data_IF_102292533341
#
_entry.id   IF_102292533341
#
_cell.length_a   1.000
_cell.length_b   1.000
_cell.length_c   1.000
_cell.angle_alpha   90.00
_cell.angle_beta   90.00
_cell.angle_gamma   90.00
#
_symmetry.space_group_name_H-M   'P 1'
#
loop_
_entity.id
_entity.type
_entity.pdbx_description
1 polymer ?
#
# COMPACT_ATOMS: atom_id res chain seq x y z
N UNK A 1 -17.32 75.06 31.06
CA UNK A 1 -19.36 74.73 30.74
C UNK A 1 -19.05 74.23 29.03
N UNK A 2 -19.13 72.40 29.12
CA UNK A 2 -20.88 71.69 29.66
C UNK A 2 -21.68 71.66 28.08
N UNK A 3 -21.49 71.07 27.45
CA UNK A 3 -22.62 70.15 26.93
C UNK A 3 -21.99 68.83 26.78
N UNK A 4 -22.54 67.68 26.91
CA UNK A 4 -22.33 66.43 26.26
C UNK A 4 -23.90 65.90 27.12
N UNK A 5 -24.52 65.26 26.35
CA UNK A 5 -25.86 64.72 26.32
C UNK A 5 -26.10 64.07 24.99
N UNK A 6 -26.67 62.99 24.63
CA UNK A 6 -27.25 62.03 25.79
C UNK A 6 -27.98 60.55 24.69
N UNK A 7 -27.73 59.11 25.35
CA UNK A 7 -28.41 58.43 24.86
C UNK A 7 -27.78 57.87 23.43
N UNK A 8 -27.89 56.15 23.04
CA UNK A 8 -28.51 55.20 24.10
C UNK A 8 -28.00 53.41 23.45
N UNK A 9 -28.11 52.85 24.22
CA UNK A 9 -28.39 51.53 23.77
C UNK A 9 -28.29 50.41 22.78
N UNK A 10 -27.38 49.61 22.70
CA UNK A 10 -27.88 47.96 22.67
C UNK A 10 -27.05 47.31 22.63
N UNK A 11 -26.81 46.02 23.77
CA UNK A 11 -26.07 45.02 23.23
C UNK A 11 -26.50 44.42 22.15
N UNK A 12 -25.64 43.51 21.75
CA UNK A 12 -26.51 42.36 21.18
C UNK A 12 -25.47 41.19 21.59
N UNK A 13 -26.04 40.16 22.51
CA UNK A 13 -25.75 39.39 23.12
C UNK A 13 -25.60 38.16 21.78
N UNK A 14 -24.05 38.12 21.77
CA UNK A 14 -23.95 37.32 20.76
C UNK A 14 -23.12 36.35 21.08
N UNK A 15 -23.80 34.69 21.31
CA UNK A 15 -23.14 33.41 21.47
C UNK A 15 -21.64 33.63 20.84
N UNK A 16 -20.76 33.41 21.01
CA UNK A 16 -19.61 32.86 20.31
C UNK A 16 -18.72 31.55 20.53
N UNK A 17 -19.54 30.92 19.28
CA UNK A 17 -18.85 29.56 19.39
C UNK A 17 -17.88 29.53 18.18
N UNK A 18 -17.04 29.94 19.40
CA UNK A 18 -15.57 30.35 18.68
C UNK A 18 -15.03 28.84 18.06
N UNK A 19 -14.97 28.80 16.53
CA UNK A 19 -13.88 28.30 16.20
C UNK A 19 -13.08 29.11 15.43
N UNK A 20 -12.41 29.27 16.02
CA UNK A 20 -11.38 30.18 15.20
C UNK A 20 -10.35 29.68 14.00
N UNK A 21 -10.79 28.95 12.96
CA UNK A 21 -10.34 29.46 12.05
C UNK A 21 -10.03 31.16 11.60
N UNK A 22 -9.03 31.39 11.04
CA UNK A 22 -8.42 32.76 10.82
C UNK A 22 -8.87 33.06 8.93
N UNK A 23 -9.25 34.36 8.92
CA UNK A 23 -9.67 34.83 7.76
C UNK A 23 -8.73 34.56 6.15
N UNK A 24 -7.73 34.06 6.41
CA UNK A 24 -6.82 33.14 5.32
C UNK A 24 -7.20 31.76 5.04
N UNK A 25 -7.59 31.14 6.35
CA UNK A 25 -7.99 29.32 6.29
C UNK A 25 -9.33 29.73 5.57
N UNK A 26 -10.13 30.58 5.72
CA UNK A 26 -11.33 30.47 5.25
C UNK A 26 -11.64 31.32 3.95
N UNK A 27 -10.53 31.71 3.28
CA UNK A 27 -10.42 31.78 2.20
C UNK A 27 -9.86 30.75 1.05
N UNK A 28 -9.22 30.00 1.38
CA UNK A 28 -8.71 28.79 1.01
C UNK A 28 -9.68 27.71 1.02
N UNK A 29 -10.30 27.46 1.97
CA UNK A 29 -11.35 26.37 2.29
C UNK A 29 -12.52 26.76 1.09
N UNK A 30 -13.22 27.96 1.22
CA UNK A 30 -13.71 28.74 0.09
C UNK A 30 -13.31 28.36 -1.38
N UNK A 31 -12.33 28.33 -1.86
CA UNK A 31 -11.37 28.50 -2.84
C UNK A 31 -11.65 26.88 -2.98
N UNK A 32 -10.75 25.71 -2.17
CA UNK A 32 -11.33 24.86 -2.40
C UNK A 32 -12.79 23.87 -2.50
N UNK A 33 -13.41 24.82 -1.93
CA UNK A 33 -14.96 24.13 -1.67
C UNK A 33 -15.36 24.45 -3.36
N UNK A 34 -15.33 26.13 -3.33
CA UNK A 34 -15.46 26.79 -5.11
C UNK A 34 -15.17 25.49 -6.49
N UNK A 35 -13.75 24.76 -6.17
CA UNK A 35 -13.18 24.10 -6.85
C UNK A 35 -13.47 22.86 -7.09
N UNK A 36 -13.88 22.07 -6.10
CA UNK A 36 -14.47 20.65 -5.76
C UNK A 36 -15.96 20.94 -6.31
N UNK A 37 -16.37 21.84 -6.15
CA UNK A 37 -18.40 22.51 -6.61
C UNK A 37 -18.92 22.48 -8.27
N UNK A 38 -17.19 22.78 -8.93
CA UNK A 38 -17.18 23.24 -10.08
C UNK A 38 -16.45 21.94 -11.40
N UNK A 39 -16.15 21.43 -10.46
CA UNK A 39 -16.04 19.66 -10.87
C UNK A 39 -17.45 19.15 -11.36
N UNK A 40 -17.81 18.47 -12.89
CA UNK A 40 -18.74 17.58 -12.76
C UNK A 40 -18.71 16.45 -12.27
N UNK A 41 -17.11 15.86 -11.98
CA UNK A 41 -17.06 14.42 -11.60
C UNK A 41 -17.15 14.37 -10.12
N UNK A 42 -16.85 15.53 -9.79
CA UNK A 42 -17.27 15.44 -7.97
C UNK A 42 -18.43 15.31 -7.25
N UNK A 43 -19.08 16.24 -8.61
CA UNK A 43 -20.40 16.62 -8.18
C UNK A 43 -21.48 15.14 -8.75
N UNK A 44 -20.39 14.00 -9.49
CA UNK A 44 -21.23 12.56 -9.52
C UNK A 44 -20.89 11.76 -8.49
N UNK A 45 -19.57 12.39 -8.17
CA UNK A 45 -19.39 11.42 -6.80
C UNK A 45 -19.84 11.51 -5.37
N UNK A 46 -19.89 13.13 -5.27
CA UNK A 46 -20.64 13.58 -4.03
C UNK A 46 -22.39 13.11 -4.11
N UNK A 47 -23.18 13.05 -5.63
CA UNK A 47 -24.38 12.41 -5.76
C UNK A 47 -24.05 10.94 -5.55
N UNK A 48 -23.23 10.15 -5.67
CA UNK A 48 -23.04 8.07 -5.50
C UNK A 48 -23.00 8.44 -4.01
N UNK A 49 -22.02 9.35 -3.18
CA UNK A 49 -21.91 9.19 -1.39
C UNK A 49 -23.48 9.51 -1.29
N UNK A 50 -23.93 10.76 -1.45
CA UNK A 50 -24.84 10.64 -1.10
C UNK A 50 -26.33 9.63 -0.92
N UNK A 51 -26.43 8.87 -2.76
CA UNK A 51 -27.30 7.63 -2.84
C UNK A 51 -26.87 6.52 -1.72
N UNK A 52 -25.98 6.35 -1.35
CA UNK A 52 -25.19 4.97 -0.20
C UNK A 52 -25.39 5.72 0.64
N UNK A 53 -25.54 6.74 1.33
CA UNK A 53 -25.55 6.83 2.56
C UNK A 53 -27.50 7.16 2.97
N UNK A 54 -27.94 7.68 2.27
CA UNK A 54 -29.72 7.90 1.86
C UNK A 54 -30.01 6.92 1.18
N UNK A 55 -30.14 5.41 0.68
CA UNK A 55 -30.87 4.95 -0.13
C UNK A 55 -32.39 5.25 0.14
N UNK A 56 -32.90 5.37 0.83
CA UNK A 56 -34.59 5.32 0.79
C UNK A 56 -35.34 7.26 -0.05
N UNK A 57 -34.15 7.96 -0.09
CA UNK A 57 -35.00 9.42 -0.92
C UNK A 57 -34.35 8.79 -2.38
N UNK A 58 -33.92 8.12 -3.35
CA UNK A 58 -34.12 7.83 -4.43
C UNK A 58 -34.99 6.75 -4.88
N UNK A 59 -35.79 7.17 -6.21
CA UNK A 59 -36.77 5.67 -6.78
C UNK A 59 -36.11 4.77 -7.29
N UNK A 60 -36.46 4.03 -7.47
CA UNK A 60 -35.92 2.36 -7.68
C UNK A 60 -35.96 2.10 -9.07
N UNK A 61 -35.81 3.37 -10.09
CA UNK A 61 -35.66 3.24 -11.24
C UNK A 61 -33.63 3.47 -11.79
N UNK A 62 -32.94 4.25 -10.86
CA UNK A 62 -31.45 4.17 -10.92
C UNK A 62 -31.06 2.75 -10.33
N UNK A 63 -31.42 1.61 -10.02
CA UNK A 63 -30.99 0.39 -9.56
C UNK A 63 -30.35 -0.11 -10.92
N UNK A 64 -31.30 0.26 -11.96
CA UNK A 64 -30.37 -0.93 -13.48
C UNK A 64 -29.74 -0.37 -13.90
N UNK A 65 -28.67 0.94 -13.11
CA UNK A 65 -27.56 1.33 -14.04
C UNK A 65 -26.19 0.39 -13.11
N UNK A 66 -26.72 -0.19 -12.31
CA UNK A 66 -25.34 -0.93 -10.90
C UNK A 66 -25.92 -2.33 -11.16
N UNK A 67 -25.87 -2.76 -12.10
CA UNK A 67 -26.47 -4.54 -12.23
C UNK A 67 -25.45 -5.71 -11.49
N UNK A 68 -24.35 -4.90 -11.47
CA UNK A 68 -22.78 -5.92 -10.45
C UNK A 68 -23.00 -5.44 -8.88
N UNK A 69 -23.86 -3.70 -8.54
CA UNK A 69 -23.94 -3.86 -6.94
C UNK A 69 -25.18 -4.60 -6.67
N UNK A 70 -26.25 -4.63 -7.72
CA UNK A 70 -27.18 -5.77 -6.94
C UNK A 70 -26.70 -6.73 -6.92
N UNK A 71 -26.28 -7.62 -7.69
CA UNK A 71 -25.73 -8.99 -7.77
C UNK A 71 -24.41 -9.41 -6.79
N UNK A 72 -23.85 -8.64 -5.98
CA UNK A 72 -23.59 -8.39 -5.01
C UNK A 72 -23.70 -8.34 -3.53
N UNK A 73 -25.65 -7.78 -3.71
CA UNK A 73 -26.10 -8.26 -2.51
C UNK A 73 -26.92 -9.07 -2.64
N UNK A 74 -27.29 -9.86 -3.40
CA UNK A 74 -27.98 -11.24 -3.30
C UNK A 74 -26.83 -12.64 -3.28
N UNK A 75 -26.02 -12.23 -2.33
CA UNK A 75 -25.04 -13.25 -2.40
C UNK A 75 -24.79 -13.53 -1.12
N UNK A 76 -25.39 -15.01 -0.69
CA UNK A 76 -25.64 -15.11 0.65
C UNK A 76 -24.05 -15.66 1.45
N UNK A 77 -23.85 -15.50 2.57
CA UNK A 77 -22.02 -15.53 2.68
C UNK A 77 -21.99 -17.22 3.19
N UNK A 78 -21.46 -17.59 2.02
CA UNK A 78 -20.72 -19.09 2.55
C UNK A 78 -19.68 -19.53 1.30
N UNK A 79 -18.43 -19.28 2.70
CA UNK A 79 -17.46 -20.06 2.32
C UNK A 79 -17.47 -21.13 1.72
N UNK A 80 -16.20 -21.62 1.14
CA UNK A 80 -16.13 -22.93 0.33
C UNK A 80 -17.18 -23.74 0.60
N UNK A 81 -17.81 -24.67 -0.32
CA UNK A 81 -18.27 -25.83 0.85
C UNK A 81 -17.24 -26.63 1.18
N UNK A 82 -17.87 -27.46 2.18
CA UNK A 82 -17.10 -28.76 3.05
C UNK A 82 -17.86 -30.22 2.09
N UNK A 83 -16.79 -31.20 1.02
CA UNK A 83 -17.64 -31.88 0.49
C UNK A 83 -17.85 -33.04 1.33
N UNK A 84 -18.75 -33.39 1.85
CA UNK A 84 -19.04 -34.78 2.65
C UNK A 84 -20.21 -35.55 1.76
N UNK A 85 -19.92 -36.42 1.08
CA UNK A 85 -20.14 -37.95 0.71
C UNK A 85 -20.18 -38.32 1.50
N UNK A 86 -21.28 -39.27 1.84
CA UNK A 86 -22.42 -39.84 1.31
C UNK A 86 -23.57 -40.42 2.43
N UNK A 87 -24.75 -41.48 2.12
CA UNK A 87 -24.75 -42.67 2.36
C UNK A 87 -25.70 -43.10 0.93
N UNK A 88 -25.58 -44.99 1.04
CA UNK A 88 -26.43 -45.55 0.57
C UNK A 88 -26.62 -45.87 -0.88
N UNK A 89 -26.68 -46.99 -1.54
CA UNK A 89 -26.68 -48.63 -0.74
C UNK A 89 -26.94 -49.00 -2.40
N UNK A 90 -26.34 -50.59 -2.40
CA UNK A 90 -26.50 -51.58 -2.57
C UNK A 90 -26.21 -52.86 -4.28
N UNK A 91 -25.20 -53.43 -3.85
CA UNK A 91 -25.14 -54.47 -5.06
C UNK A 91 -23.70 -55.07 -5.02
N UNK A 92 -23.76 -56.39 -5.01
CA UNK A 92 -23.06 -57.51 -4.65
C UNK A 92 -21.88 -57.84 -5.37
N UNK A 93 -20.78 -57.94 -5.07
CA UNK A 93 -19.46 -58.58 -5.71
C UNK A 93 -19.21 -59.72 -4.53
N UNK A 94 -18.98 -60.97 -5.28
CA UNK A 94 -17.94 -61.91 -4.00
C UNK A 94 -16.30 -61.75 -4.59
N UNK A 95 -15.69 -62.03 -3.31
CA UNK A 95 -14.51 -62.81 -3.63
C UNK A 95 -13.35 -62.37 -2.75
N UNK A 96 -12.64 -63.51 -1.71
CA UNK A 96 -11.66 -63.62 -0.89
C UNK A 96 -10.19 -62.76 -1.49
N UNK A 97 -9.83 -62.96 0.32
CA UNK A 97 -8.10 -62.92 0.12
C UNK A 97 -7.54 -61.72 0.71
N UNK A 98 -6.68 -61.74 1.52
CA UNK A 98 -5.89 -61.13 2.23
C UNK A 98 -6.06 -59.91 2.92
N UNK A 99 -6.12 -59.88 4.23
CA UNK A 99 -5.44 -59.19 5.25
C UNK A 99 -4.09 -58.15 4.74
N UNK A 100 -4.03 -57.74 4.61
CA UNK A 100 -2.83 -56.64 4.21
C UNK A 100 -3.66 -55.12 4.85
N UNK A 101 -2.25 -55.16 6.03
CA UNK A 101 -2.93 -54.40 6.87
C UNK A 101 -1.98 -52.87 6.14
N UNK A 102 -2.56 -52.16 5.72
CA UNK A 102 -2.47 -51.43 4.72
C UNK A 102 -2.10 -49.66 5.80
N UNK A 103 -1.08 -49.75 6.69
CA UNK A 103 -0.54 -48.49 7.00
C UNK A 103 -1.04 -47.14 6.31
N UNK A 104 -1.94 -46.76 6.24
CA UNK A 104 -2.10 -45.53 5.11
C UNK A 104 -1.66 -44.36 5.87
N UNK A 105 -1.25 -43.60 4.82
CA UNK A 105 -0.17 -42.06 5.52
C UNK A 105 -1.39 -41.07 6.05
N UNK A 106 -0.90 -40.98 7.22
CA UNK A 106 -1.50 -40.22 8.52
C UNK A 106 -2.29 -38.89 7.53
N UNK A 107 -3.61 -38.60 7.59
CA UNK A 107 -4.39 -37.67 7.02
C UNK A 107 -3.84 -36.47 6.95
N UNK A 108 -3.27 -35.76 8.17
CA UNK A 108 -2.53 -34.72 8.64
C UNK A 108 -0.96 -34.18 7.67
N UNK A 109 -0.55 -35.50 7.40
CA UNK A 109 0.90 -35.27 7.01
C UNK A 109 0.91 -34.42 5.32
N UNK A 110 0.04 -33.45 5.19
CA UNK A 110 0.33 -32.91 4.34
C UNK A 110 1.26 -31.79 4.23
N UNK A 111 2.77 -32.11 4.08
CA UNK A 111 3.70 -31.63 3.79
C UNK A 111 3.90 -30.63 2.42
N UNK A 112 3.95 -29.10 2.49
CA UNK A 112 3.86 -28.72 1.16
C UNK A 112 5.00 -28.69 0.25
N UNK A 113 4.84 -29.06 -1.11
CA UNK A 113 5.99 -29.12 -1.34
C UNK A 113 7.15 -28.61 -2.01
N UNK A 114 7.48 -27.48 -1.30
CA UNK A 114 8.33 -26.51 -0.81
C UNK A 114 8.23 -25.89 0.09
N UNK A 115 9.24 -25.54 0.76
CA UNK A 115 9.36 -24.46 2.40
C UNK A 115 9.35 -23.16 1.22
N UNK A 116 8.58 -22.02 1.81
CA UNK A 116 8.94 -20.82 1.68
C UNK A 116 10.34 -20.73 1.34
N UNK A 117 10.81 -19.98 0.44
CA UNK A 117 12.50 -19.34 0.59
C UNK A 117 12.48 -18.40 1.71
N UNK A 118 13.75 -18.65 3.01
CA UNK A 118 13.90 -18.19 3.66
C UNK A 118 15.24 -17.24 3.49
N UNK A 119 14.46 -15.88 3.79
CA UNK A 119 15.37 -14.74 3.79
C UNK A 119 16.42 -14.72 4.83
N UNK A 120 17.38 -15.11 4.18
CA UNK A 120 18.61 -15.27 5.24
C UNK A 120 18.89 -13.43 4.90
N UNK A 121 19.03 -13.53 6.36
CA UNK A 121 20.10 -11.66 6.49
C UNK A 121 21.57 -11.67 6.30
N UNK A 122 21.61 -10.87 5.22
CA UNK A 122 22.85 -10.77 4.58
C UNK A 122 23.52 -9.34 4.36
N UNK A 123 24.81 -9.28 4.24
CA UNK A 123 25.46 -7.60 4.30
C UNK A 123 25.89 -7.41 2.88
N UNK A 124 25.22 -6.70 2.40
CA UNK A 124 25.22 -6.25 0.60
C UNK A 124 26.57 -4.78 0.52
N UNK A 125 27.43 -5.27 -0.52
CA UNK A 125 28.03 -4.11 -0.81
C UNK A 125 27.22 -3.57 -2.13
N UNK A 126 27.53 -2.23 -2.69
CA UNK A 126 27.40 -1.71 -3.85
C UNK A 126 27.33 -2.71 -5.26
N UNK A 127 28.53 -3.29 -4.91
CA UNK A 127 29.12 -4.24 -5.88
C UNK A 127 27.65 -5.43 -5.71
N UNK A 128 28.17 -5.82 -4.94
CA UNK A 128 27.34 -7.60 -4.63
C UNK A 128 25.22 -7.05 -4.81
N UNK A 129 25.20 -5.83 -4.24
CA UNK A 129 23.61 -5.33 -4.60
C UNK A 129 23.27 -5.27 -6.16
N UNK A 130 24.56 -4.82 -6.53
CA UNK A 130 24.06 -4.45 -8.52
C UNK A 130 23.47 -5.21 -8.71
N UNK A 131 24.28 -6.73 -8.54
CA UNK A 131 23.61 -8.26 -9.42
C UNK A 131 21.99 -8.26 -9.19
N UNK A 132 21.98 -8.07 -8.09
CA UNK A 132 20.01 -8.24 -7.67
C UNK A 132 19.13 -7.12 -8.76
N UNK A 133 19.30 -6.49 -9.64
CA UNK A 133 18.65 -5.53 -10.54
C UNK A 133 17.14 -6.04 -11.66
N UNK A 134 17.35 -7.46 -11.05
CA UNK A 134 16.12 -7.91 -11.56
C UNK A 134 16.69 -8.59 -13.36
N UNK A 135 17.76 -8.21 -14.05
CA UNK A 135 17.88 -8.65 -15.25
C UNK A 135 17.70 -10.26 -15.88
N UNK A 136 17.73 -10.69 -14.43
CA UNK A 136 17.68 -12.76 -14.87
C UNK A 136 16.69 -13.00 -14.77
N UNK A 137 15.63 -12.23 -15.43
CA UNK A 137 14.49 -12.85 -15.69
C UNK A 137 13.12 -13.03 -14.25
N UNK A 138 12.28 -14.05 -14.20
CA UNK A 138 11.59 -14.15 -13.06
C UNK A 138 12.06 -14.86 -11.75
N UNK A 139 13.37 -15.52 -12.05
CA UNK A 139 13.89 -16.35 -11.18
C UNK A 139 15.15 -15.13 -10.43
N UNK A 140 15.17 -14.05 -10.83
CA UNK A 140 16.29 -13.21 -10.01
C UNK A 140 15.64 -12.02 -9.11
N UNK A 141 16.16 -11.70 -8.08
CA UNK A 141 15.74 -11.10 -7.11
C UNK A 141 15.89 -9.71 -7.16
N UNK A 142 15.50 -8.74 -6.97
CA UNK A 142 15.74 -7.44 -7.08
C UNK A 142 15.18 -7.01 -5.61
N UNK A 143 16.65 -6.25 -5.43
CA UNK A 143 17.12 -5.68 -3.90
C UNK A 143 16.85 -4.13 -4.04
N UNK A 144 16.76 -3.37 -3.40
CA UNK A 144 17.42 -1.86 -3.30
C UNK A 144 17.34 -1.67 -1.98
N UNK A 145 18.36 -0.44 -1.80
CA UNK A 145 19.10 -0.02 -0.28
C UNK A 145 18.14 1.32 -0.20
N UNK A 146 17.68 1.49 0.82
CA UNK A 146 17.06 3.03 1.43
C UNK A 146 18.03 3.07 2.58
N UNK A 147 18.84 4.03 3.42
CA UNK A 147 19.68 4.47 4.26
C UNK A 147 20.23 2.99 4.88
N UNK A 148 20.82 2.27 4.32
CA UNK A 148 21.63 1.10 4.32
C UNK A 148 20.60 -0.12 4.75
N UNK A 149 19.40 0.00 4.67
CA UNK A 149 18.90 -1.24 4.98
C UNK A 149 18.30 -2.21 3.55
N UNK A 150 18.54 -2.64 2.87
CA UNK A 150 18.27 -3.85 1.93
C UNK A 150 17.01 -4.27 1.80
N UNK A 151 15.91 -3.81 1.44
CA UNK A 151 14.81 -4.70 0.35
C UNK A 151 14.76 -5.48 -0.30
N UNK A 152 13.91 -6.76 -0.46
CA UNK A 152 13.14 -7.56 -1.21
C UNK A 152 12.17 -6.93 -2.14
N UNK A 153 12.34 -6.14 -3.32
CA UNK A 153 11.50 -5.51 -3.90
C UNK A 153 10.70 -6.27 -5.06
N UNK A 154 11.40 -7.92 -5.18
CA UNK A 154 10.97 -8.75 -6.02
C UNK A 154 9.69 -9.24 -6.43
N UNK A 155 8.64 -8.85 -5.32
CA UNK A 155 7.03 -8.63 -5.76
C UNK A 155 6.78 -7.87 -5.94
N UNK A 156 7.14 -6.21 -6.63
CA UNK A 156 7.20 -5.49 -7.01
C UNK A 156 7.57 -5.02 -8.85
N UNK A 157 8.03 -6.62 -8.92
CA UNK A 157 8.89 -6.38 -10.25
C UNK A 157 8.21 -5.78 -11.64
N UNK A 158 6.74 -5.60 -11.85
CA UNK A 158 6.44 -4.44 -12.87
C UNK A 158 6.66 -2.83 -12.50
N UNK A 159 7.37 -2.74 -11.09
CA UNK A 159 7.73 -1.37 -11.21
C UNK A 159 9.10 -1.25 -10.86
N UNK A 160 9.89 -2.02 -10.10
CA UNK A 160 11.95 -1.89 -10.20
C UNK A 160 12.57 -2.81 -11.38
N UNK A 161 11.73 -3.99 -12.07
CA UNK A 161 12.12 -4.50 -13.01
C UNK A 161 12.65 -3.83 -13.93
N UNK A 162 13.70 -4.00 -14.77
CA UNK A 162 14.46 -3.41 -15.96
C UNK A 162 13.40 -2.48 -16.29
N UNK A 163 12.40 -3.21 -17.31
CA UNK A 163 11.58 -2.30 -18.02
C UNK A 163 10.29 -1.30 -17.13
N UNK A 164 10.55 -1.30 -16.06
CA UNK A 164 9.82 -0.51 -14.74
C UNK A 164 10.13 0.71 -14.67
N UNK A 165 9.32 1.87 -14.68
CA UNK A 165 9.36 3.00 -14.28
C UNK A 165 10.45 3.53 -13.07
N UNK A 166 10.90 2.53 -12.16
CA UNK A 166 11.38 2.73 -11.45
C UNK A 166 12.60 1.63 -11.14
N UNK A 167 12.91 0.77 -12.69
CA UNK A 167 14.43 -0.22 -12.90
C UNK A 167 15.58 0.74 -12.16
N UNK A 168 15.61 2.09 -12.55
CA UNK A 168 16.83 3.14 -12.36
C UNK A 168 17.48 2.65 -10.89
N UNK A 169 16.36 2.10 -9.77
CA UNK A 169 17.00 1.77 -8.56
C UNK A 169 17.36 0.47 -8.34
N UNK A 170 17.13 -0.43 -9.20
CA UNK A 170 16.82 -2.13 -8.55
C UNK A 170 18.97 -2.05 -9.10
N UNK A 171 19.09 -2.79 -7.66
CA UNK A 171 20.32 -3.36 -7.40
C UNK A 171 21.25 -1.82 -7.22
N UNK A 172 20.47 -0.69 -6.77
CA UNK A 172 20.99 0.03 -6.04
C UNK A 172 20.64 0.82 -4.73
N UNK A 173 21.51 1.76 -4.09
CA UNK A 173 21.06 2.36 -2.84
C UNK A 173 20.20 4.05 -3.30
N UNK A 174 18.84 4.05 -3.37
CA UNK A 174 17.91 4.71 -3.46
C UNK A 174 17.80 5.69 -2.41
N UNK A 175 18.69 5.95 -1.36
CA UNK A 175 18.46 6.56 -0.35
C UNK A 175 18.32 8.34 -0.84
N UNK A 176 18.86 8.91 -1.34
CA UNK A 176 19.15 10.43 -1.71
C UNK A 176 18.00 10.02 -2.68
N UNK A 177 17.52 9.41 -3.80
CA UNK A 177 16.15 9.78 -4.72
C UNK A 177 15.10 9.53 -3.73
N UNK A 178 15.00 8.80 -2.71
CA UNK A 178 13.87 9.24 -2.10
C UNK A 178 13.83 10.15 -0.95
N UNK A 179 14.81 10.67 -0.34
CA UNK A 179 14.73 12.28 0.29
C UNK A 179 14.32 12.81 -0.72
N UNK A 180 15.47 13.11 -1.75
CA UNK A 180 14.79 14.25 -2.65
C UNK A 180 13.64 14.37 -3.56
N UNK A 181 12.73 12.69 -3.48
CA UNK A 181 11.40 12.95 -4.08
C UNK A 181 11.99 12.87 -5.92
N UNK A 182 13.25 12.47 -6.11
CA UNK A 182 13.33 12.47 -7.57
C UNK A 182 14.01 10.91 -8.02
N UNK A 183 13.59 10.86 -9.42
CA UNK A 183 13.99 9.56 -10.49
C UNK A 183 15.45 9.53 -11.37
N UNK A 184 15.55 10.46 -11.31
CA UNK A 184 16.86 10.98 -11.84
C UNK A 184 17.93 10.05 -11.57
N UNK A 185 19.09 9.97 -12.93
CA UNK A 185 19.87 9.27 -12.89
C UNK A 185 21.51 9.98 -11.87
N UNK A 186 21.35 10.61 -11.98
CA UNK A 186 22.02 11.44 -11.24
C UNK A 186 22.44 11.51 -9.77
N UNK A 187 21.11 11.10 -9.22
CA UNK A 187 20.69 11.04 -7.92
C UNK A 187 21.39 9.96 -7.13
N UNK A 188 21.54 8.64 -7.95
CA UNK A 188 21.94 7.52 -8.13
C UNK A 188 23.24 7.17 -7.43
N UNK A 189 23.97 6.37 -6.20
CA UNK A 189 25.10 6.60 -5.78
C UNK A 189 25.84 5.76 -6.70
N UNK A 190 27.62 6.39 -7.18
CA UNK A 190 28.17 5.81 -8.18
C UNK A 190 28.54 4.27 -7.58
N UNK A 191 28.61 2.99 -7.99
CA UNK A 191 28.47 1.94 -7.81
C UNK A 191 30.26 1.93 -7.66
N UNK A 192 31.40 2.85 -8.31
CA UNK A 192 32.82 3.04 -7.59
C UNK A 192 33.03 4.12 -7.03
N UNK A 193 31.88 4.65 -6.35
CA UNK A 193 32.73 5.71 -5.52
C UNK A 193 32.25 5.01 -3.76
N UNK A 194 32.61 5.78 -2.64
CA UNK A 194 32.13 5.30 -1.49
C UNK A 194 30.56 5.72 -0.99
N UNK A 195 29.94 4.96 -0.20
CA UNK A 195 29.17 5.21 -0.10
C UNK A 195 28.14 6.12 0.19
N UNK A 196 27.18 6.87 -0.30
CA UNK A 196 26.57 8.59 -0.09
C UNK A 196 26.41 8.56 1.85
N UNK A 197 27.00 9.45 2.48
CA UNK A 197 26.71 9.88 3.86
C UNK A 197 25.59 10.32 4.16
N UNK A 198 24.83 10.86 2.81
CA UNK A 198 23.72 11.95 2.86
C UNK A 198 23.98 12.72 3.89
N UNK A 199 24.92 13.47 4.45
CA UNK A 199 25.01 14.69 5.05
C UNK A 199 24.33 15.84 4.95
N UNK A 200 24.27 16.18 3.12
CA UNK A 200 24.29 17.35 2.80
C UNK A 200 22.48 18.01 3.05
N UNK A 201 21.61 16.80 3.49
CA UNK A 201 20.21 16.83 3.00
C UNK A 201 19.49 17.38 4.48
N UNK A 202 18.58 18.48 4.05
CA UNK A 202 17.25 18.92 4.74
C UNK A 202 16.94 18.15 5.85
N UNK A 203 16.75 18.18 7.16
CA UNK A 203 15.49 17.83 8.24
C UNK A 203 14.39 17.29 7.24
N UNK A 204 13.93 18.49 5.68
CA UNK A 204 11.99 17.95 5.40
C UNK A 204 12.83 16.61 4.83
N UNK A 205 14.15 16.73 3.85
CA UNK A 205 14.49 15.72 2.89
C UNK A 205 14.47 14.33 3.65
N UNK A 206 15.53 14.37 4.74
CA UNK A 206 15.23 13.19 5.40
C UNK A 206 13.94 12.10 6.77
N UNK A 207 13.26 13.88 6.66
CA UNK A 207 11.57 13.19 6.95
C UNK A 207 10.98 12.23 5.86
N UNK A 208 11.23 13.27 4.30
CA UNK A 208 10.55 12.34 3.69
C UNK A 208 11.35 10.84 3.12
N UNK A 209 12.93 10.54 3.19
CA UNK A 209 13.26 9.38 3.33
C UNK A 209 13.18 8.23 4.11
N UNK A 210 12.57 8.65 5.43
CA UNK A 210 12.06 8.22 6.74
C UNK A 210 10.50 7.61 6.63
N UNK A 211 9.78 8.30 5.87
CA UNK A 211 8.23 7.79 5.35
C UNK A 211 8.14 6.54 4.17
N UNK A 212 9.33 7.20 3.34
CA UNK A 212 9.53 6.23 2.24
C UNK A 212 10.36 4.79 3.45
N UNK A 213 11.26 5.05 3.99
CA UNK A 213 11.30 3.67 4.74
C UNK A 213 10.14 2.70 5.20
N UNK A 214 9.47 3.98 5.98
CA UNK A 214 8.62 3.05 6.52
C UNK A 214 7.44 2.50 5.54
N UNK A 215 6.99 3.25 4.62
CA UNK A 215 6.04 2.06 3.29
C UNK A 215 6.66 1.20 3.14
N UNK A 216 8.14 1.29 2.93
CA UNK A 216 8.71 -0.41 2.32
C UNK A 216 8.67 -1.42 2.82
N UNK A 217 9.11 -1.01 4.65
CA UNK A 217 9.40 -1.73 5.37
C UNK A 217 7.27 -2.38 5.75
N UNK A 218 6.69 -1.83 5.79
CA UNK A 218 5.25 -1.90 5.79
C UNK A 218 5.02 -3.09 4.69
N UNK A 219 5.91 -3.33 3.57
CA UNK A 219 5.34 -3.96 2.08
C UNK A 219 6.35 -5.20 1.63
N UNK A 220 7.58 -4.69 1.91
CA UNK A 220 8.76 -5.36 1.77
C UNK A 220 9.48 -6.29 2.94
N UNK A 221 9.83 -7.13 2.49
CA UNK A 221 11.13 -8.03 3.54
C UNK A 221 12.14 -7.16 3.88
N UNK A 222 13.14 -6.80 4.46
CA UNK A 222 13.87 -6.18 5.20
C UNK A 222 14.92 -7.39 5.11
N UNK A 223 15.89 -7.67 3.87
CA UNK A 223 16.68 -8.56 3.54
C UNK A 223 18.49 -8.64 4.29
N UNK A 224 18.89 -7.69 5.05
CA UNK A 224 19.90 -7.37 4.90
C UNK A 224 20.22 -5.64 5.56
N UNK A 225 21.50 -5.44 5.72
CA UNK A 225 21.97 -3.84 5.16
C UNK A 225 23.15 -3.90 4.25
N UNK A 226 23.18 -2.53 4.03
CA UNK A 226 24.24 -2.06 2.78
C UNK A 226 25.43 -1.29 3.47
N UNK A 227 26.52 -1.44 3.60
CA UNK A 227 28.04 -1.56 3.89
C UNK A 227 28.91 -1.32 2.87
N UNK A 228 30.02 -0.43 3.01
CA UNK A 228 30.86 -0.03 2.52
C UNK A 228 31.83 -1.18 1.95
N UNK A 229 32.63 -0.70 0.55
CA UNK A 229 33.20 -1.98 -0.51
C UNK A 229 34.34 -2.19 0.98
N UNK A 230 34.60 -3.60 1.33
CA UNK A 230 35.75 -3.77 2.02
C UNK A 230 35.15 -4.30 3.45
N UNK A 231 33.93 -4.52 4.38
CA UNK A 231 32.95 -4.28 5.46
C UNK A 231 32.30 -5.47 5.12
N UNK A 232 32.08 -6.19 4.16
CA UNK A 232 31.56 -7.87 3.97
C UNK A 232 31.42 -8.87 5.03
#
# INVERSE_FOLDING_TARGET
MAAAAAGTASSPLGLGLGLGLGAFEQRVALQILANILTNPLNLVLLGLILYCLHPHFFPPSLASLTPTLAKARGLPPHGPPLSSAKPGGGGAGTSSAQQQQDNGPLLYSHLPRAHPETVVWTRFTPRTLAVHDGSGGSKSKILLAINGRVFDVSKGRNFYGPDGPYGNFAGRDASRGMAKQSFDLEMLTPLDQPLDKLDDLTPAELNNMREWIGHFSAKYAQVGVLVEEGEE
#
